data_IF_650952784802
#
_entry.id   IF_650952784802
#
_cell.length_a   1.000
_cell.length_b   1.000
_cell.length_c   1.000
_cell.angle_alpha   90.00
_cell.angle_beta   90.00
_cell.angle_gamma   90.00
#
_symmetry.space_group_name_H-M   'P 1'
#
loop_
_entity.id
_entity.type
_entity.pdbx_description
1 polymer ?
#
# COMPACT_ATOMS: atom_id res chain seq x y z
N UNK A 1 -23.23 -0.71 17.47
CA UNK A 1 -21.97 -0.13 18.70
C UNK A 1 -21.80 1.53 18.53
N UNK A 2 -22.51 2.59 18.48
CA UNK A 2 -21.87 3.60 18.39
C UNK A 2 -20.62 4.19 19.01
N UNK A 3 -19.66 4.35 18.33
CA UNK A 3 -18.79 4.70 18.57
C UNK A 3 -18.83 6.29 18.63
N UNK A 4 -18.77 7.16 19.49
CA UNK A 4 -19.57 8.59 19.54
C UNK A 4 -17.97 9.64 18.97
N UNK A 5 -18.95 9.58 17.25
CA UNK A 5 -18.83 10.63 16.52
C UNK A 5 -17.70 12.29 16.90
N UNK A 6 -18.09 12.10 18.40
CA UNK A 6 -17.58 13.43 19.25
C UNK A 6 -15.93 13.20 20.06
N UNK A 7 -15.77 11.81 20.37
CA UNK A 7 -14.38 11.36 20.77
C UNK A 7 -13.17 11.55 19.40
N UNK A 8 -13.35 11.27 18.18
CA UNK A 8 -13.05 10.69 17.16
C UNK A 8 -12.69 12.61 17.12
N UNK A 9 -13.69 13.27 16.85
CA UNK A 9 -13.48 14.99 16.13
C UNK A 9 -12.70 15.38 16.86
N UNK A 10 -12.80 15.38 18.63
CA UNK A 10 -11.34 16.10 19.76
C UNK A 10 -10.23 15.39 19.13
N UNK A 11 -10.06 14.49 19.77
CA UNK A 11 -8.77 13.37 18.92
C UNK A 11 -8.07 14.10 18.00
N UNK A 12 -9.09 14.31 16.53
CA UNK A 12 -8.66 14.58 15.45
C UNK A 12 -7.63 16.31 15.58
N UNK A 13 -8.36 17.02 16.51
CA UNK A 13 -8.10 18.45 16.14
C UNK A 13 -6.85 18.56 17.42
N UNK A 14 -6.88 17.45 18.47
CA UNK A 14 -5.33 17.82 18.94
C UNK A 14 -4.42 17.33 18.49
N UNK A 15 -4.24 16.30 17.60
CA UNK A 15 -3.29 16.02 16.59
C UNK A 15 -2.20 17.02 15.66
N UNK A 16 -3.56 18.04 14.98
CA UNK A 16 -3.36 18.85 14.42
C UNK A 16 -3.20 20.50 15.50
N UNK A 17 -2.52 20.27 16.68
CA UNK A 17 -2.12 21.65 17.36
C UNK A 17 -0.45 21.59 18.13
N UNK A 18 0.35 20.36 17.94
CA UNK A 18 1.32 20.05 18.40
C UNK A 18 2.37 21.09 17.65
N UNK A 19 3.62 21.38 17.79
CA UNK A 19 4.33 22.00 16.98
C UNK A 19 4.81 20.61 15.64
N UNK A 20 4.88 19.95 15.72
CA UNK A 20 5.10 19.00 14.50
C UNK A 20 4.05 19.26 13.80
N UNK A 21 3.11 20.01 13.63
CA UNK A 21 2.04 20.24 12.74
C UNK A 21 2.63 20.36 11.02
N UNK A 22 3.39 21.97 11.04
CA UNK A 22 4.06 21.58 9.71
C UNK A 22 4.79 20.91 9.07
N UNK A 23 5.34 19.70 10.17
CA UNK A 23 6.11 18.48 9.46
C UNK A 23 5.38 17.54 9.12
N UNK A 24 3.72 17.02 9.54
CA UNK A 24 2.70 16.59 9.71
C UNK A 24 1.94 16.90 8.00
N UNK A 25 1.45 18.33 7.88
CA UNK A 25 1.54 18.66 7.18
C UNK A 25 2.19 18.60 5.43
N UNK A 26 3.47 18.89 5.68
CA UNK A 26 4.43 18.48 4.16
C UNK A 26 4.58 17.38 4.64
N UNK A 27 4.41 16.32 5.43
CA UNK A 27 4.37 14.94 5.14
C UNK A 27 3.14 14.41 4.42
N UNK A 28 2.41 15.00 4.30
CA UNK A 28 1.06 14.59 3.88
C UNK A 28 1.09 15.19 2.39
N UNK A 29 1.20 16.67 2.13
CA UNK A 29 0.97 17.73 0.89
C UNK A 29 2.08 16.66 0.17
N UNK A 30 3.13 16.56 0.03
CA UNK A 30 4.19 15.98 -0.84
C UNK A 30 3.72 14.71 -1.55
N UNK A 31 3.43 13.93 -0.80
CA UNK A 31 2.81 12.72 -1.58
C UNK A 31 1.76 12.51 -2.24
N UNK A 32 0.67 13.66 -1.89
CA UNK A 32 -0.57 13.75 -2.49
C UNK A 32 -0.33 15.02 -4.00
N UNK A 33 0.71 15.82 -4.03
CA UNK A 33 1.23 16.37 -4.75
C UNK A 33 1.74 15.90 -5.79
N UNK A 34 2.78 14.97 -5.36
CA UNK A 34 3.51 14.12 -6.39
C UNK A 34 2.78 13.02 -7.18
N UNK A 35 1.70 12.49 -6.36
CA UNK A 35 1.34 11.68 -7.53
C UNK A 35 -0.41 12.53 -8.36
N UNK A 36 -0.24 13.38 -8.58
CA UNK A 36 -0.62 14.02 -9.42
C UNK A 36 -0.47 13.77 -10.92
N UNK A 37 1.10 13.75 -11.16
CA UNK A 37 1.71 13.23 -12.20
C UNK A 37 1.13 11.84 -12.81
N UNK A 38 1.26 12.00 -14.21
CA UNK A 38 0.93 10.61 -15.30
C UNK A 38 1.24 9.42 -14.39
N UNK A 39 0.42 8.36 -14.48
CA UNK A 39 1.49 6.95 -14.24
C UNK A 39 2.06 6.69 -14.67
N UNK A 40 2.88 6.54 -15.69
CA UNK A 40 4.31 6.57 -16.38
C UNK A 40 5.45 7.18 -16.12
N UNK A 41 4.90 8.65 -15.83
CA UNK A 41 5.99 9.65 -14.89
C UNK A 41 6.58 8.84 -13.80
N UNK A 42 5.14 8.25 -12.74
CA UNK A 42 5.26 7.89 -11.27
C UNK A 42 6.32 6.67 -11.67
N UNK A 43 6.19 5.70 -12.51
CA UNK A 43 6.38 4.68 -12.40
C UNK A 43 7.89 4.71 -12.69
N UNK A 44 7.90 5.34 -13.65
CA UNK A 44 9.78 6.42 -13.87
C UNK A 44 10.64 6.52 -12.60
N UNK A 45 10.03 7.73 -12.36
CA UNK A 45 10.61 8.32 -10.66
C UNK A 45 10.93 6.94 -9.96
N UNK A 46 9.21 6.11 -9.68
CA UNK A 46 10.11 5.31 -9.06
C UNK A 46 10.97 4.48 -9.09
N UNK A 47 11.20 3.57 -10.23
CA UNK A 47 11.96 2.42 -10.85
C UNK A 47 13.45 3.38 -10.43
N UNK A 48 13.31 4.65 -10.85
CA UNK A 48 14.94 5.26 -10.81
C UNK A 48 15.38 5.52 -9.35
N UNK A 49 14.38 6.09 -8.40
CA UNK A 49 14.97 5.90 -7.18
C UNK A 49 14.91 4.93 -6.64
N UNK A 50 13.94 3.68 -7.12
CA UNK A 50 14.11 2.64 -5.97
C UNK A 50 15.47 1.99 -6.68
N UNK A 51 16.21 2.16 -8.43
CA UNK A 51 17.41 1.50 -8.68
C UNK A 51 18.37 2.42 -7.49
N UNK A 52 18.86 3.74 -7.79
CA UNK A 52 19.28 4.18 -6.66
C UNK A 52 19.32 4.07 -5.66
N UNK A 53 18.36 3.51 -4.85
CA UNK A 53 18.47 3.22 -3.21
C UNK A 53 19.39 2.23 -3.30
N UNK A 54 19.50 1.49 -4.12
CA UNK A 54 20.11 -0.18 -3.99
C UNK A 54 21.64 0.59 -4.27
N UNK A 55 22.14 1.49 -4.03
CA UNK A 55 23.46 1.88 -3.68
C UNK A 55 23.84 2.12 -1.88
N UNK A 56 22.72 2.81 -1.26
CA UNK A 56 22.74 3.61 -0.05
C UNK A 56 22.09 2.08 0.95
N UNK A 57 20.89 0.96 0.65
CA UNK A 57 20.53 0.24 1.55
C UNK A 57 21.35 -1.31 1.25
N UNK A 58 22.61 -1.30 1.54
CA UNK A 58 23.90 -2.48 1.31
C UNK A 58 22.96 -3.40 2.15
N UNK A 59 22.74 -3.31 3.30
CA UNK A 59 21.87 -4.83 4.34
C UNK A 59 20.77 -4.93 3.75
N UNK A 60 19.94 -4.04 3.09
CA UNK A 60 18.43 -4.52 2.15
C UNK A 60 18.95 -5.19 0.95
N UNK A 61 19.97 -4.82 0.05
CA UNK A 61 20.24 -5.35 -0.99
C UNK A 61 20.99 -7.56 -0.81
N UNK A 62 21.55 -6.86 0.51
CA UNK A 62 22.09 -8.47 0.78
C UNK A 62 21.18 -9.22 1.22
N UNK A 63 19.93 -9.18 1.66
CA UNK A 63 19.03 -10.00 2.15
C UNK A 63 17.97 -10.29 0.99
N UNK A 64 18.10 -9.20 -0.28
CA UNK A 64 17.33 -9.69 -1.21
C UNK A 64 17.95 -10.86 -2.51
N UNK A 65 19.31 -10.22 -2.63
CA UNK A 65 20.26 -11.23 -2.49
C UNK A 65 19.97 -12.94 -2.18
N UNK A 66 20.29 -13.15 -1.27
CA UNK A 66 20.22 -14.47 -0.59
C UNK A 66 18.74 -14.87 -0.65
N UNK A 67 17.93 -14.10 -0.14
CA UNK A 67 16.23 -14.64 -0.88
C UNK A 67 16.32 -15.12 -2.41
N UNK A 68 16.79 -14.69 -3.21
CA UNK A 68 16.96 -14.75 -4.50
C UNK A 68 17.43 -16.31 -5.07
N UNK A 69 19.00 -16.18 -4.32
CA UNK A 69 19.63 -17.38 -4.21
C UNK A 69 19.18 -18.45 -3.77
N UNK A 70 18.30 -18.68 -2.98
CA UNK A 70 17.47 -19.87 -1.78
C UNK A 70 16.37 -20.15 -3.01
N UNK A 71 15.55 -19.14 -3.27
CA UNK A 71 14.17 -19.22 -4.32
C UNK A 71 14.90 -19.46 -5.30
N UNK A 72 15.59 -19.24 -6.26
CA UNK A 72 16.13 -19.72 -7.38
C UNK A 72 17.70 -20.44 -8.10
N UNK A 73 18.02 -21.31 -7.29
CA UNK A 73 19.14 -21.46 -7.70
C UNK A 73 19.79 -22.18 -8.53
N UNK A 74 19.13 -22.03 -9.96
CA UNK A 74 19.29 -22.48 -10.85
C UNK A 74 19.68 -21.14 -11.86
N UNK A 75 18.80 -20.12 -11.75
CA UNK A 75 19.47 -19.36 -12.36
C UNK A 75 20.60 -18.60 -12.32
N UNK A 76 21.59 -18.13 -13.11
CA UNK A 76 22.45 -17.64 -13.89
C UNK A 76 23.16 -16.27 -12.81
N UNK A 77 23.78 -15.94 -12.22
CA UNK A 77 24.64 -14.82 -11.83
C UNK A 77 24.18 -13.50 -12.39
N UNK A 78 23.82 -13.19 -13.52
CA UNK A 78 23.50 -12.09 -14.01
C UNK A 78 22.22 -11.85 -13.99
N UNK A 79 21.50 -13.17 -14.40
CA UNK A 79 19.91 -12.85 -13.99
C UNK A 79 19.35 -12.74 -12.50
N UNK A 80 20.15 -12.94 -11.11
CA UNK A 80 19.95 -12.88 -9.71
C UNK A 80 20.19 -11.61 -9.87
N UNK A 81 21.33 -10.73 -10.31
CA UNK A 81 21.36 -9.11 -10.54
C UNK A 81 20.43 -8.57 -11.52
N UNK A 82 20.08 -8.49 -12.18
CA UNK A 82 18.60 -8.17 -12.94
C UNK A 82 18.15 -8.20 -11.86
N UNK A 83 17.37 -9.58 -11.57
CA UNK A 83 16.26 -10.11 -10.65
C UNK A 83 16.31 -8.82 -9.06
N UNK A 84 17.70 -8.63 -8.35
CA UNK A 84 18.09 -7.40 -7.75
C UNK A 84 17.53 -6.38 -7.65
N UNK A 85 17.97 -5.76 -9.37
CA UNK A 85 17.53 -4.46 -9.53
C UNK A 85 15.90 -4.62 -9.90
N UNK A 86 15.13 -5.42 -10.58
CA UNK A 86 13.73 -4.73 -10.75
C UNK A 86 13.14 -4.80 -9.08
N UNK A 87 13.88 -5.82 -8.11
CA UNK A 87 13.27 -5.85 -6.34
C UNK A 87 13.00 -4.28 -6.10
N UNK A 88 14.54 -4.04 -6.25
CA UNK A 88 14.31 -2.44 -6.09
C UNK A 88 14.35 -1.53 -6.65
N UNK A 89 13.76 -1.60 -8.19
CA UNK A 89 12.47 -0.53 -8.61
C UNK A 89 11.57 -0.50 -8.44
N UNK A 90 10.97 -2.46 -8.17
CA UNK A 90 9.58 -2.33 -7.53
C UNK A 90 9.27 -1.72 -6.01
N UNK A 91 10.54 -1.71 -5.58
CA UNK A 91 10.17 -1.26 -4.18
C UNK A 91 10.17 0.47 -4.38
N UNK A 92 10.82 1.09 -5.07
CA UNK A 92 10.49 2.74 -5.40
C UNK A 92 9.13 2.72 -6.30
N UNK A 93 8.42 2.07 -6.86
CA UNK A 93 7.45 2.25 -7.76
C UNK A 93 6.40 2.13 -6.53
N UNK A 94 6.54 1.25 -5.60
CA UNK A 94 5.42 0.72 -4.33
C UNK A 94 4.82 1.82 -3.48
N UNK A 95 6.25 2.56 -3.06
CA UNK A 95 6.62 3.88 -2.47
C UNK A 95 4.98 5.08 -2.90
N UNK A 96 5.22 5.30 -4.40
CA UNK A 96 4.50 5.72 -5.15
C UNK A 96 2.84 5.54 -5.35
N UNK A 97 3.16 4.11 -5.38
CA UNK A 97 1.88 3.69 -5.73
C UNK A 97 0.91 3.51 -4.22
N UNK A 98 1.69 3.24 -3.20
CA UNK A 98 0.95 3.65 -1.61
C UNK A 98 0.42 4.95 -2.24
N UNK A 99 0.98 6.31 -2.36
CA UNK A 99 0.79 7.65 -2.40
C UNK A 99 -1.16 7.41 -3.74
N UNK A 100 -0.39 6.72 -4.63
CA UNK A 100 -1.98 6.65 -5.46
C UNK A 100 -2.80 6.13 -5.12
N UNK A 101 -2.53 4.65 -4.13
CA UNK A 101 -3.79 3.81 -3.15
C UNK A 101 -4.53 5.00 -2.11
N UNK A 102 -3.78 6.03 -1.68
CA UNK A 102 -4.43 6.62 -0.50
C UNK A 102 -5.28 7.73 -1.35
N UNK A 103 -4.66 8.58 -2.29
CA UNK A 103 -4.98 10.22 -2.85
C UNK A 103 -5.73 9.94 -4.17
N UNK A 104 -5.62 8.77 -5.41
CA UNK A 104 -6.93 9.06 -6.27
C UNK A 104 -7.84 8.53 -6.05
N UNK A 105 -8.93 8.81 -7.52
CA UNK A 105 -9.82 8.73 -7.32
C UNK A 105 -10.60 7.81 -7.85
N UNK A 106 -11.41 7.32 -7.43
CA UNK A 106 -11.66 5.13 -8.09
C UNK A 106 -11.77 5.73 -9.74
N UNK A 107 -11.96 6.47 -10.40
CA UNK A 107 -11.95 6.56 -11.81
C UNK A 107 -10.96 6.31 -12.01
N UNK A 108 -9.53 6.80 -11.60
CA UNK A 108 -8.35 6.61 -12.69
C UNK A 108 -7.56 5.54 -11.43
N UNK A 109 -8.08 5.32 -10.70
CA UNK A 109 -7.48 3.70 -10.08
C UNK A 109 -7.99 2.27 -11.07
N UNK A 110 -9.37 2.80 -11.15
CA UNK A 110 -10.17 1.51 -12.21
C UNK A 110 -9.57 1.25 -13.51
N UNK A 111 -8.52 2.25 -14.53
CA UNK A 111 -8.02 2.41 -15.12
C UNK A 111 -6.54 1.63 -15.12
N UNK A 112 -5.63 1.01 -13.80
CA UNK A 112 -4.55 0.50 -13.76
C UNK A 112 -4.25 -0.48 -13.69
N UNK A 113 -5.60 -1.69 -13.47
CA UNK A 113 -5.93 -3.25 -13.23
C UNK A 113 -7.28 -3.83 -13.92
N UNK A 114 -6.67 -5.12 -14.18
CA UNK A 114 -7.58 -6.30 -14.77
C UNK A 114 -7.96 -7.32 -13.55
N UNK A 115 -9.04 -7.86 -13.12
CA UNK A 115 -9.59 -8.82 -12.90
C UNK A 115 -9.67 -10.05 -13.39
N UNK A 116 -9.57 -11.07 -12.76
CA UNK A 116 -9.47 -12.36 -13.11
C UNK A 116 -9.93 -13.03 -12.07
N UNK A 117 -10.97 -14.08 -12.44
CA UNK A 117 -11.59 -14.89 -11.38
C UNK A 117 -12.90 -14.45 -10.17
N UNK A 118 -12.88 -12.96 -10.44
CA UNK A 118 -14.47 -12.74 -9.49
C UNK A 118 -14.83 -13.21 -9.62
N UNK A 119 -15.84 -13.88 -10.63
CA UNK A 119 -16.94 -14.66 -10.49
C UNK A 119 -16.91 -16.02 -9.08
N UNK A 120 -15.69 -16.48 -8.97
CA UNK A 120 -15.82 -17.18 -8.18
C UNK A 120 -16.04 -16.92 -6.55
N UNK A 121 -15.55 -15.42 -6.30
CA UNK A 121 -15.93 -14.07 -5.04
C UNK A 121 -17.60 -14.47 -5.08
N UNK A 122 -18.14 -13.95 -6.48
CA UNK A 122 -19.32 -13.48 -6.26
C UNK A 122 -20.38 -14.49 -6.01
N UNK A 123 -19.93 -15.26 -6.63
CA UNK A 123 -20.74 -16.96 -6.17
C UNK A 123 -20.71 -17.05 -4.95
N UNK A 124 -19.97 -17.39 -4.16
CA UNK A 124 -19.74 -17.56 -2.80
C UNK A 124 -20.43 -16.57 -1.79
N UNK A 125 -20.25 -15.61 -1.97
CA UNK A 125 -21.12 -14.49 -1.48
C UNK A 125 -22.90 -14.17 -1.54
N UNK A 126 -23.01 -14.85 -3.39
CA UNK A 126 -24.90 -14.74 -3.48
C UNK A 126 -25.37 -15.93 -2.48
N UNK A 127 -24.39 -16.90 -2.01
CA UNK A 127 -24.33 -18.21 -1.60
C UNK A 127 -24.64 -17.47 -0.40
N UNK A 128 -24.66 -16.50 0.64
CA UNK A 128 -24.26 -15.76 1.70
C UNK A 128 -23.62 -16.90 2.72
N UNK A 129 -22.42 -17.56 2.17
CA UNK A 129 -21.11 -17.95 2.78
C UNK A 129 -20.04 -16.82 2.98
N UNK A 130 -19.63 -17.04 4.61
CA UNK A 130 -18.28 -15.74 4.61
C UNK A 130 -17.11 -16.82 3.92
N UNK A 131 -16.23 -15.71 3.31
CA UNK A 131 -15.07 -15.69 2.51
C UNK A 131 -14.00 -15.38 3.22
N UNK A 132 -12.56 -15.84 3.29
CA UNK A 132 -11.29 -15.77 3.58
C UNK A 132 -10.60 -15.56 2.47
N UNK A 133 -10.53 -14.45 2.49
CA UNK A 133 -9.22 -13.71 0.95
C UNK A 133 -7.86 -14.00 1.77
N UNK A 134 -6.99 -14.83 0.86
CA UNK A 134 -5.09 -15.10 1.97
C UNK A 134 -4.78 -14.28 0.43
N UNK A 135 -4.02 -12.78 0.88
CA UNK A 135 -3.07 -12.10 0.27
C UNK A 135 -1.75 -12.42 0.25
N UNK A 136 -0.87 -12.22 -0.67
CA UNK A 136 0.26 -12.30 -0.51
C UNK A 136 0.71 -11.11 -0.55
N UNK A 137 1.65 -10.88 0.49
CA UNK A 137 2.47 -9.36 0.52
C UNK A 137 3.80 -9.18 -1.23
N UNK A 138 2.96 -8.86 -1.98
CA UNK A 138 3.87 -7.79 -2.94
C UNK A 138 4.04 -6.83 -2.93
N UNK A 139 5.10 -6.08 -3.26
CA UNK A 139 5.56 -4.92 -3.32
C UNK A 139 4.28 -3.78 -3.69
N UNK A 140 3.53 -3.78 -4.13
CA UNK A 140 1.85 -2.76 -4.68
C UNK A 140 1.13 -3.24 -3.68
N UNK A 141 1.28 -3.43 -2.57
CA UNK A 141 0.24 -4.03 -0.94
C UNK A 141 -0.45 -2.91 -1.23
N UNK A 142 -0.59 -1.91 -0.60
CA UNK A 142 -1.42 -0.93 -0.21
C UNK A 142 -2.52 -0.30 -1.89
N UNK A 143 -1.53 -0.55 -2.88
CA UNK A 143 -2.64 -0.27 -4.47
C UNK A 143 -3.47 -1.95 -4.33
N UNK A 144 -3.04 -3.17 -4.33
CA UNK A 144 -3.88 -4.45 -4.36
C UNK A 144 -4.75 -3.74 -3.33
N UNK A 145 -5.02 -3.91 -1.71
CA UNK A 145 -5.73 -3.71 -0.98
C UNK A 145 -6.53 -2.27 -1.42
N UNK A 146 -6.36 -1.75 -1.90
CA UNK A 146 -7.45 -0.04 -2.68
C UNK A 146 -7.94 -0.97 -4.21
N UNK A 147 -7.51 -2.00 -4.89
CA UNK A 147 -7.66 -2.75 -5.76
C UNK A 147 -9.02 -3.53 -5.59
N UNK A 148 -8.38 -4.53 -4.49
CA UNK A 148 -9.23 -5.58 -4.14
C UNK A 148 -10.88 -5.04 -3.79
N UNK A 149 -10.40 -3.74 -2.81
CA UNK A 149 -11.89 -3.00 -2.20
C UNK A 149 -12.62 -2.57 -2.93
N UNK A 150 -12.58 -1.72 -4.39
CA UNK A 150 -12.97 -1.80 -5.48
C UNK A 150 -13.97 -2.63 -6.27
N UNK A 151 -12.96 -3.59 -5.88
CA UNK A 151 -13.88 -5.07 -6.67
C UNK A 151 -14.62 -5.62 -5.86
N UNK A 152 -14.47 -5.97 -4.57
CA UNK A 152 -15.36 -6.34 -3.25
C UNK A 152 -14.86 -6.04 -2.05
N UNK A 153 -15.55 -5.24 -1.62
CA UNK A 153 -15.66 -4.71 -0.24
C UNK A 153 -15.36 -5.56 0.86
N UNK A 154 -14.15 -5.42 1.29
CA UNK A 154 -14.05 -6.44 2.62
C UNK A 154 -13.83 -5.62 4.19
N UNK A 155 -13.22 -6.79 5.31
CA UNK A 155 -12.80 -6.53 6.09
C UNK A 155 -11.43 -7.12 6.10
N UNK A 156 -10.29 -5.76 6.87
CA UNK A 156 -9.01 -6.34 6.87
C UNK A 156 -8.52 -5.93 8.11
N UNK A 157 -7.54 -7.31 8.41
CA UNK A 157 -7.04 -7.28 9.89
C UNK A 157 -5.76 -6.85 9.78
N UNK A 158 -5.55 -5.81 10.86
CA UNK A 158 -4.54 -4.44 10.58
C UNK A 158 -3.76 -4.32 11.93
N UNK A 159 -2.48 -4.06 12.25
CA UNK A 159 -2.17 -3.65 13.55
C UNK A 159 -2.12 -1.91 13.41
N UNK A 160 -2.09 -1.40 14.61
CA UNK A 160 -1.99 -0.08 14.42
C UNK A 160 -0.66 0.61 14.47
N UNK A 161 -0.44 1.47 13.66
CA UNK A 161 0.72 2.44 13.61
C UNK A 161 1.42 3.35 14.73
N UNK A 162 2.43 3.10 14.84
CA UNK A 162 3.09 3.81 16.12
C UNK A 162 3.30 4.95 16.14
N UNK A 163 2.90 5.99 14.63
CA UNK A 163 2.66 7.48 14.65
C UNK A 163 0.94 7.53 14.20
N UNK A 164 0.78 8.27 15.53
CA UNK A 164 -0.70 8.73 14.90
C UNK A 164 -1.50 9.09 13.60
N UNK A 165 -0.95 10.37 13.18
CA UNK A 165 -0.90 10.96 11.72
C UNK A 165 -0.94 9.40 10.93
N UNK A 166 -0.24 8.92 11.02
CA UNK A 166 0.26 8.03 9.93
C UNK A 166 -0.74 6.79 10.26
N UNK A 167 -1.23 6.61 10.90
CA UNK A 167 -3.00 5.94 11.68
C UNK A 167 -3.74 6.07 10.83
N UNK A 168 -3.90 7.82 10.95
CA UNK A 168 -5.05 8.19 10.53
C UNK A 168 -5.55 8.61 8.71
N UNK A 169 -4.04 8.58 8.39
CA UNK A 169 -3.83 8.54 7.11
C UNK A 169 -4.20 7.19 6.52
N UNK A 170 -2.89 5.90 7.25
CA UNK A 170 -3.42 4.84 6.37
C UNK A 170 -4.31 4.37 6.67
N UNK A 171 -5.39 4.80 7.95
CA UNK A 171 -6.81 3.96 8.32
C UNK A 171 -7.61 4.64 7.06
N UNK A 172 -7.62 6.13 6.65
CA UNK A 172 -8.86 6.79 6.08
C UNK A 172 -8.45 6.00 4.26
N UNK A 173 -7.14 6.16 4.40
CA UNK A 173 -6.96 5.48 2.75
C UNK A 173 -7.37 4.53 2.16
N UNK A 174 -6.86 3.16 3.61
CA UNK A 174 -7.62 2.16 3.53
C UNK A 174 -9.43 1.91 3.33
N UNK A 175 -10.08 2.47 4.44
CA UNK A 175 -11.36 2.36 4.39
C UNK A 175 -12.35 3.36 3.31
N UNK A 176 -11.47 3.89 2.22
CA UNK A 176 -11.92 4.23 1.37
C UNK A 176 -12.52 3.47 0.11
N UNK A 177 -12.12 2.05 0.03
CA UNK A 177 -12.48 0.74 -0.34
C UNK A 177 -13.15 -0.20 0.24
N UNK A 178 -12.89 0.07 1.72
CA UNK A 178 -13.52 -1.13 2.39
C UNK A 178 -13.94 -1.22 3.65
N UNK A 179 -15.02 -1.80 3.91
CA UNK A 179 -15.79 -2.14 4.46
C UNK A 179 -15.50 -1.89 6.42
N UNK A 180 -14.65 -2.28 7.06
CA UNK A 180 -13.77 -1.94 8.08
C UNK A 180 -12.79 -2.51 8.27
N UNK A 181 -11.64 -1.65 8.94
CA UNK A 181 -10.60 -2.50 9.50
C UNK A 181 -10.14 -3.12 10.65
N UNK A 182 -10.10 -4.26 10.89
CA UNK A 182 -10.22 -4.84 12.03
C UNK A 182 -8.78 -4.96 13.16
N UNK A 183 -8.74 -4.63 13.92
CA UNK A 183 -8.00 -4.94 15.11
C UNK A 183 -7.54 -5.79 15.60
N UNK A 184 -5.96 -6.77 15.01
CA UNK A 184 -5.78 -8.42 15.46
C UNK A 184 -5.66 -8.41 17.10
N UNK A 185 -5.52 -7.35 18.16
CA UNK A 185 -5.78 -7.37 19.05
C UNK A 185 -7.33 -7.54 19.40
N UNK A 186 -7.53 -8.92 19.43
CA UNK A 186 -9.22 -9.42 19.85
C UNK A 186 -8.83 -9.75 21.60
#
# INVERSE_FOLDING_TARGET
>A
MNMDSKCIKRKVITIFTSPSLLVNVVWIISPFLLVQLPYPLLVRLGSTIGSLSGFFLNRRKAIARRNIELCFPLISLNKREELIKDVFSSLGIALLETGIAWFWPDRRVRKLFTVHGITHLQKVTTEKRGVMVIGIHFMSLELGGRITGLCQPMMAMYRPHNNKVMEWVQTKGRMRSNKAMINRKI
#
